data_IF_099883617209
#
_entry.id   IF_099883617209
#
_cell.length_a   1.000
_cell.length_b   1.000
_cell.length_c   1.000
_cell.angle_alpha   90.00
_cell.angle_beta   90.00
_cell.angle_gamma   90.00
#
_symmetry.space_group_name_H-M   'P 1'
#
loop_
_entity.id
_entity.type
_entity.pdbx_description
1 polymer ?
#
# COMPACT_ATOMS: atom_id res chain seq x y z
N UNK A 1 -13.95 12.63 -23.90
CA UNK A 1 -13.41 13.64 -22.59
C UNK A 1 -13.95 15.04 -23.07
N UNK A 2 -13.95 15.84 -22.04
CA UNK A 2 -14.25 17.20 -21.39
C UNK A 2 -12.95 17.92 -22.36
N UNK A 3 -13.01 18.68 -23.03
CA UNK A 3 -11.64 19.37 -23.57
C UNK A 3 -11.83 20.89 -22.92
N UNK A 4 -10.71 21.07 -21.71
CA UNK A 4 -10.51 21.63 -20.64
C UNK A 4 -10.06 22.64 -21.63
N UNK A 5 -10.57 24.36 -21.37
CA UNK A 5 -10.48 24.77 -22.60
C UNK A 5 -8.88 25.72 -22.31
N UNK A 6 -8.33 25.66 -20.79
CA UNK A 6 -6.82 25.55 -20.33
C UNK A 6 -5.46 24.48 -20.63
N UNK A 7 -4.87 24.18 -21.12
CA UNK A 7 -3.80 23.21 -21.49
C UNK A 7 -2.32 24.40 -20.45
N UNK A 8 -2.06 23.38 -19.96
CA UNK A 8 -0.54 24.07 -19.21
C UNK A 8 0.44 24.28 -20.11
N UNK A 9 1.42 24.53 -20.37
CA UNK A 9 2.83 24.20 -20.76
C UNK A 9 3.54 23.04 -20.63
N UNK A 10 3.67 22.15 -21.55
CA UNK A 10 4.38 20.67 -21.47
C UNK A 10 5.77 21.14 -21.20
N UNK A 11 6.19 20.07 -20.08
CA UNK A 11 7.84 20.21 -19.20
C UNK A 11 8.24 18.72 -19.14
N UNK A 12 9.19 18.52 -20.42
CA UNK A 12 9.77 16.95 -20.77
C UNK A 12 10.67 16.80 -19.19
N UNK A 13 11.18 17.76 -18.64
CA UNK A 13 12.47 17.19 -17.88
C UNK A 13 11.80 17.26 -15.76
N UNK A 14 10.51 16.81 -16.31
CA UNK A 14 9.84 17.00 -14.59
C UNK A 14 9.61 15.31 -14.71
N UNK A 15 10.57 14.65 -13.42
CA UNK A 15 10.70 13.26 -13.34
C UNK A 15 9.51 13.14 -12.38
N UNK A 16 9.17 13.63 -11.16
CA UNK A 16 8.49 13.61 -10.10
C UNK A 16 7.49 14.68 -9.93
N UNK A 17 6.73 14.33 -9.18
CA UNK A 17 5.72 15.13 -8.90
C UNK A 17 5.27 14.86 -7.22
N UNK A 18 4.96 16.19 -6.39
CA UNK A 18 4.88 15.43 -5.17
C UNK A 18 3.75 16.72 -4.65
N UNK A 19 2.58 15.81 -4.62
CA UNK A 19 1.53 16.68 -4.22
C UNK A 19 1.49 16.29 -2.58
N UNK A 20 2.05 17.30 -1.17
CA UNK A 20 2.31 16.85 0.00
C UNK A 20 1.05 17.51 0.70
N UNK A 21 0.72 17.25 1.71
CA UNK A 21 -0.26 17.73 2.43
C UNK A 21 -0.60 19.08 2.76
N UNK A 22 -1.37 19.65 2.52
CA UNK A 22 -1.82 21.44 2.89
C UNK A 22 -1.59 21.60 4.35
N UNK A 23 -1.42 22.43 5.35
CA UNK A 23 -1.91 22.31 6.18
C UNK A 23 -3.49 22.92 6.73
N UNK A 24 -4.57 23.13 5.17
CA UNK A 24 -5.35 23.57 5.48
C UNK A 24 -6.37 22.41 4.64
N UNK A 25 -7.47 21.95 5.64
CA UNK A 25 -8.20 20.89 4.44
C UNK A 25 -9.21 21.26 3.63
N UNK A 26 -9.57 22.43 3.37
CA UNK A 26 -10.26 23.27 1.99
C UNK A 26 -9.30 23.53 0.84
N UNK A 27 -7.97 23.62 1.08
CA UNK A 27 -7.36 23.64 0.10
C UNK A 27 -6.81 22.21 -0.74
N UNK A 28 -7.62 21.68 -1.00
CA UNK A 28 -7.12 20.39 -1.80
C UNK A 28 -7.55 20.91 -3.44
N UNK A 29 -6.12 20.06 -4.21
CA UNK A 29 -6.53 20.07 -5.39
C UNK A 29 -7.31 19.12 -5.78
N UNK A 30 -8.66 19.88 -7.49
CA UNK A 30 -10.02 18.90 -7.60
C UNK A 30 -8.45 18.10 -8.46
N UNK A 31 -9.00 16.62 -8.79
CA UNK A 31 -7.67 16.16 -9.54
C UNK A 31 -8.12 15.61 -10.94
N UNK A 32 -9.92 15.68 -11.13
CA UNK A 32 -10.24 15.96 -12.47
C UNK A 32 -9.72 17.39 -12.45
N UNK A 33 -10.20 18.26 -12.68
CA UNK A 33 -10.01 19.72 -12.92
C UNK A 33 -8.24 19.90 -12.80
N UNK A 34 -7.49 20.12 -12.40
CA UNK A 34 -6.05 20.40 -11.63
C UNK A 34 -5.29 19.43 -11.78
N UNK A 35 -5.50 18.63 -10.80
CA UNK A 35 -4.43 17.15 -10.92
C UNK A 35 -4.14 16.69 -12.32
N UNK A 36 -5.14 15.97 -13.08
CA UNK A 36 -4.92 15.80 -14.56
C UNK A 36 -4.65 16.95 -14.87
N UNK A 37 -4.69 17.80 -15.29
CA UNK A 37 -3.80 18.69 -15.99
C UNK A 37 -2.28 18.52 -16.30
N UNK A 38 -2.05 18.92 -14.74
CA UNK A 38 -0.91 18.60 -14.06
C UNK A 38 -0.04 17.34 -14.71
N UNK A 39 0.06 16.58 -14.51
CA UNK A 39 0.26 15.22 -14.92
C UNK A 39 0.29 15.07 -16.31
N UNK A 40 -0.83 15.47 -16.78
CA UNK A 40 -0.77 15.01 -18.60
C UNK A 40 0.26 16.41 -19.40
N UNK A 41 0.42 17.32 -18.51
CA UNK A 41 2.06 18.20 -18.63
C UNK A 41 3.35 17.99 -18.57
N UNK A 42 3.25 16.78 -18.07
CA UNK A 42 4.54 16.20 -17.09
C UNK A 42 4.54 14.65 -17.86
N UNK A 43 4.92 14.66 -19.47
CA UNK A 43 5.10 13.27 -20.39
C UNK A 43 6.25 12.50 -19.65
N UNK A 44 7.16 12.91 -18.68
CA UNK A 44 8.14 12.00 -18.50
C UNK A 44 7.89 11.84 -17.03
N UNK A 45 6.92 11.99 -16.41
CA UNK A 45 6.94 11.58 -15.13
C UNK A 45 7.01 10.50 -14.93
N UNK A 46 7.60 9.75 -13.49
CA UNK A 46 8.37 8.80 -13.26
C UNK A 46 7.48 8.52 -12.36
N UNK A 47 7.39 9.34 -11.25
CA UNK A 47 7.21 9.09 -9.84
C UNK A 47 5.94 10.46 -9.75
N UNK A 48 4.99 9.90 -8.45
CA UNK A 48 3.81 10.53 -7.85
C UNK A 48 3.76 10.48 -6.74
N UNK A 49 3.76 11.49 -5.76
CA UNK A 49 3.68 11.26 -4.39
C UNK A 49 2.28 12.14 -3.98
N UNK A 50 0.94 10.95 -3.47
CA UNK A 50 -0.11 11.86 -3.23
C UNK A 50 -0.93 12.07 -2.24
N UNK A 51 -0.51 12.94 -1.21
CA UNK A 51 -1.14 12.98 0.10
C UNK A 51 -2.43 13.75 0.11
N UNK A 52 -3.64 13.28 0.00
CA UNK A 52 -4.63 13.74 -0.07
C UNK A 52 -5.04 14.25 1.71
N UNK A 53 -6.19 15.13 2.04
CA UNK A 53 -7.20 15.21 3.22
C UNK A 53 -7.75 13.84 3.04
N UNK A 54 -7.95 13.54 4.32
CA UNK A 54 -9.12 12.30 4.52
C UNK A 54 -10.15 13.28 4.82
N UNK A 55 -11.77 12.77 4.02
CA UNK A 55 -12.50 13.26 4.52
C UNK A 55 -13.17 13.22 5.85
N UNK A 56 -13.41 14.46 6.25
CA UNK A 56 -14.02 14.71 7.82
C UNK A 56 -15.81 14.53 8.23
N UNK A 57 -16.65 14.04 6.94
CA UNK A 57 -17.89 13.40 7.19
C UNK A 57 -18.08 12.96 5.57
N UNK A 58 -19.07 11.80 5.68
CA UNK A 58 -20.08 11.04 4.62
C UNK A 58 -19.80 11.84 3.37
N UNK A 59 -20.15 12.96 3.08
CA UNK A 59 -20.19 13.44 1.73
C UNK A 59 -19.14 14.36 1.08
N UNK A 60 -17.86 14.48 2.13
CA UNK A 60 -16.86 14.85 1.79
C UNK A 60 -15.87 13.61 1.65
N UNK A 61 -15.83 12.23 2.45
CA UNK A 61 -15.60 10.69 2.16
C UNK A 61 -15.91 10.48 1.15
N UNK A 62 -17.45 10.74 0.32
CA UNK A 62 -17.73 10.10 -0.66
C UNK A 62 -16.78 10.78 -1.96
N UNK A 63 -16.57 12.45 -1.65
CA UNK A 63 -16.23 12.90 -2.90
C UNK A 63 -14.55 12.45 -2.82
N UNK A 64 -13.71 12.24 -1.87
CA UNK A 64 -12.89 11.69 -1.74
C UNK A 64 -12.89 10.32 -2.63
N UNK A 65 -13.46 9.60 -2.27
CA UNK A 65 -13.35 8.23 -2.79
C UNK A 65 -13.19 8.40 -4.40
N UNK A 66 -13.98 9.26 -4.82
CA UNK A 66 -14.80 9.91 -6.34
C UNK A 66 -13.09 10.19 -7.15
N UNK A 67 -12.46 11.39 -6.06
CA UNK A 67 -11.18 11.60 -6.70
C UNK A 67 -9.78 10.54 -6.36
N UNK A 68 -10.05 9.51 -5.95
CA UNK A 68 -9.13 8.41 -5.73
C UNK A 68 -9.51 7.73 -7.10
N UNK A 69 -10.76 7.20 -7.24
CA UNK A 69 -10.92 6.75 -8.62
C UNK A 69 -10.33 7.44 -9.86
N UNK A 70 -10.47 8.89 -9.69
CA UNK A 70 -10.27 9.91 -10.81
C UNK A 70 -8.26 9.79 -10.62
N UNK A 71 -8.14 9.66 -9.57
CA UNK A 71 -6.37 10.00 -9.55
C UNK A 71 -6.12 8.15 -10.04
N UNK A 72 -6.51 7.48 -9.71
CA UNK A 72 -6.14 6.14 -10.11
C UNK A 72 -6.16 5.90 -11.58
N UNK A 73 -7.54 6.47 -12.61
CA UNK A 73 -7.86 6.49 -13.32
C UNK A 73 -6.69 7.11 -14.58
N UNK A 74 -6.18 8.75 -14.15
CA UNK A 74 -5.24 9.31 -14.80
C UNK A 74 -3.87 8.82 -14.48
N UNK A 75 -3.63 8.40 -13.26
CA UNK A 75 -2.41 7.80 -13.08
C UNK A 75 -1.92 6.42 -14.46
N UNK A 76 -3.32 5.65 -14.92
CA UNK A 76 -3.17 4.91 -15.82
C UNK A 76 -2.85 5.44 -17.70
N UNK A 77 -2.78 6.16 -17.41
CA UNK A 77 -2.64 7.13 -18.94
C UNK A 77 -1.00 7.72 -18.83
N UNK A 78 -0.11 7.84 -18.06
CA UNK A 78 1.29 7.96 -17.73
C UNK A 78 2.18 6.93 -18.03
N UNK A 79 2.53 6.78 -19.25
CA UNK A 79 3.45 5.82 -19.75
C UNK A 79 5.10 5.59 -19.23
N UNK A 80 4.71 6.42 -18.64
CA UNK A 80 6.31 6.66 -17.79
C UNK A 80 6.56 6.41 -16.66
N UNK A 81 4.83 6.49 -15.92
CA UNK A 81 4.95 6.33 -14.00
C UNK A 81 5.37 5.11 -13.67
N UNK A 82 6.39 4.70 -12.96
CA UNK A 82 6.99 3.68 -12.70
C UNK A 82 6.75 3.49 -10.96
N UNK A 83 6.37 4.73 -10.06
CA UNK A 83 5.97 5.06 -8.65
C UNK A 83 5.05 5.93 -8.54
N UNK A 84 4.35 5.13 -7.29
CA UNK A 84 3.17 5.40 -7.33
C UNK A 84 3.34 5.48 -5.56
N UNK A 85 3.14 6.55 -4.88
CA UNK A 85 2.89 6.76 -3.25
C UNK A 85 1.27 7.47 -2.91
N UNK A 86 0.52 7.18 -2.23
CA UNK A 86 -1.13 7.27 -1.99
C UNK A 86 -0.45 7.47 -0.14
N UNK A 87 -0.74 8.43 0.28
CA UNK A 87 -0.73 8.64 1.64
C UNK A 87 -2.16 9.22 2.37
N UNK A 88 -2.92 8.41 3.28
CA UNK A 88 -3.86 9.51 3.47
C UNK A 88 -3.84 9.28 5.45
N UNK A 89 -3.31 10.58 5.62
CA UNK A 89 -3.44 10.74 7.39
C UNK A 89 -4.40 9.89 8.23
N UNK A 90 -4.45 8.94 8.86
CA UNK A 90 -4.88 8.76 9.98
C UNK A 90 -4.94 9.16 10.98
N UNK A 91 -5.18 10.95 11.37
CA UNK A 91 -5.57 11.42 12.81
C UNK A 91 -5.65 11.26 13.78
N UNK A 92 -5.71 10.71 14.73
CA UNK A 92 -6.07 10.21 16.12
C UNK A 92 -7.36 11.08 16.32
N UNK A 93 -7.49 12.14 16.03
CA UNK A 93 -8.41 13.03 16.57
C UNK A 93 -9.84 13.25 16.19
N UNK A 94 -10.12 12.29 14.89
CA UNK A 94 -10.75 12.05 14.27
C UNK A 94 -12.34 11.27 15.38
N UNK A 95 -11.74 11.33 16.89
CA UNK A 95 -11.89 10.51 17.48
C UNK A 95 -13.50 10.64 17.92
N UNK A 96 -14.23 11.58 17.48
CA UNK A 96 -16.02 12.32 18.08
C UNK A 96 -16.97 11.13 17.70
N UNK A 97 -16.50 9.29 17.47
CA UNK A 97 -17.37 8.35 17.44
C UNK A 97 -18.19 8.41 15.64
N UNK A 98 -17.26 9.57 14.96
CA UNK A 98 -17.45 9.96 13.42
C UNK A 98 -17.86 8.39 12.60
N UNK A 99 -18.16 7.98 12.07
CA UNK A 99 -18.08 6.38 11.45
C UNK A 99 -17.04 6.33 10.68
N UNK A 100 -16.54 4.47 10.88
CA UNK A 100 -15.30 4.05 10.03
C UNK A 100 -15.62 4.11 8.79
N UNK A 101 -14.57 4.57 8.11
CA UNK A 101 -14.67 4.93 6.54
C UNK A 101 -15.65 4.19 5.38
N UNK A 102 -16.76 4.87 5.56
CA UNK A 102 -17.58 4.12 3.95
C UNK A 102 -16.25 3.50 3.18
N UNK A 103 -15.87 1.80 2.88
CA UNK A 103 -15.56 0.91 2.71
C UNK A 103 -15.30 1.51 0.97
N UNK A 104 -14.34 2.16 0.20
CA UNK A 104 -14.88 1.87 -1.23
C UNK A 104 -14.56 0.78 -1.64
N UNK A 105 -15.15 0.41 -1.78
CA UNK A 105 -14.98 -1.12 -2.24
C UNK A 105 -14.75 -1.67 -3.98
N UNK A 106 -15.14 -0.61 -4.96
CA UNK A 106 -14.43 0.15 -6.20
C UNK A 106 -12.59 -0.01 -6.55
N UNK A 107 -12.27 0.78 -5.23
CA UNK A 107 -11.13 1.28 -5.64
C UNK A 107 -9.64 0.25 -5.33
N UNK A 108 -9.78 -0.98 -4.06
CA UNK A 108 -9.05 -2.07 -4.47
C UNK A 108 -9.02 -2.32 -5.71
N UNK A 109 -9.86 -2.95 -6.59
CA UNK A 109 -9.64 -3.71 -7.69
C UNK A 109 -9.15 -3.07 -8.82
N UNK A 110 -9.58 -1.41 -8.57
CA UNK A 110 -9.38 -0.48 -9.86
C UNK A 110 -7.41 -0.54 -9.72
N UNK A 111 -7.15 0.30 -8.44
CA UNK A 111 -5.54 -0.04 -8.21
C UNK A 111 -5.02 -1.06 -8.76
N UNK A 112 -5.62 -2.09 -8.48
CA UNK A 112 -4.54 -3.50 -8.48
C UNK A 112 -4.66 -3.34 -10.24
N UNK A 113 -5.63 -3.48 -11.23
CA UNK A 113 -5.87 -3.42 -12.05
C UNK A 113 -4.69 -1.98 -12.88
N UNK A 114 -4.78 -1.17 -12.66
CA UNK A 114 -3.77 -0.30 -12.90
C UNK A 114 -2.62 0.50 -12.64
N UNK A 115 -1.98 -0.54 -11.56
CA UNK A 115 -0.80 -0.99 -11.13
C UNK A 115 0.02 -1.82 -11.57
N UNK A 116 -0.53 -2.61 -13.03
CA UNK A 116 0.45 -3.45 -13.45
C UNK A 116 1.54 -3.19 -14.28
N UNK A 117 2.22 -1.94 -14.73
CA UNK A 117 2.85 -1.55 -15.11
C UNK A 117 3.78 -1.07 -14.23
N UNK A 118 3.74 -0.62 -12.93
CA UNK A 118 4.41 -0.25 -12.13
C UNK A 118 5.28 -0.80 -10.95
N UNK A 119 6.48 -0.34 -11.03
CA UNK A 119 7.44 -0.63 -10.33
C UNK A 119 7.39 -0.73 -8.45
N UNK A 120 7.07 0.31 -8.28
CA UNK A 120 6.76 0.87 -7.35
C UNK A 120 5.40 0.95 -6.58
N UNK A 121 4.74 0.19 -5.89
CA UNK A 121 3.15 0.63 -5.00
C UNK A 121 3.48 0.89 -3.21
N UNK A 122 2.90 2.02 -3.23
CA UNK A 122 2.85 2.57 -1.49
C UNK A 122 1.29 2.85 -1.06
N UNK A 123 0.60 2.47 -1.25
CA UNK A 123 -0.08 2.95 -0.40
C UNK A 123 -0.92 2.95 1.15
N UNK A 124 -0.60 3.97 1.59
CA UNK A 124 -1.35 4.05 3.17
C UNK A 124 -2.25 4.27 3.48
N UNK A 125 -3.16 3.41 4.00
CA UNK A 125 -4.80 4.02 4.15
C UNK A 125 -5.73 4.58 3.80
N UNK A 126 -5.22 4.73 2.59
CA UNK A 126 -5.99 5.02 0.74
C UNK A 126 -6.99 4.10 0.51
N UNK A 127 -6.52 2.77 0.24
CA UNK A 127 -6.73 1.46 0.10
C UNK A 127 -6.19 0.39 0.83
N UNK A 128 -7.42 -0.78 1.29
CA UNK A 128 -7.58 -1.99 1.89
C UNK A 128 -6.89 -2.35 1.60
N UNK A 129 -5.77 -2.98 1.86
CA UNK A 129 -4.93 -4.93 1.16
C UNK A 129 -5.79 -5.70 0.50
N UNK A 130 -7.08 -6.23 1.89
CA UNK A 130 -8.06 -6.70 1.48
C UNK A 130 -8.43 -6.56 0.23
N UNK A 131 -9.03 -5.45 0.05
CA UNK A 131 -10.27 -4.80 -0.83
C UNK A 131 -8.65 -4.70 -2.67
N UNK A 132 -7.59 -4.26 -2.22
CA UNK A 132 -6.51 -4.70 -3.48
C UNK A 132 -6.36 -6.09 -4.23
N UNK A 133 -6.54 -7.04 -2.98
CA UNK A 133 -6.03 -8.33 -3.53
C UNK A 133 -8.08 -9.10 -4.34
N UNK A 134 -8.74 -8.42 -3.74
CA UNK A 134 -10.30 -9.22 -3.92
C UNK A 134 -10.70 -9.89 -4.90
N UNK A 135 -9.57 -9.78 -6.26
CA UNK A 135 -9.86 -10.50 -7.33
C UNK A 135 -9.28 -11.24 -7.28
N UNK A 136 -8.27 -12.09 -6.34
CA UNK A 136 -7.51 -12.99 -6.37
C UNK A 136 -8.11 -14.03 -5.29
N UNK A 137 -9.53 -14.26 -4.89
CA UNK A 137 -9.94 -14.92 -4.19
C UNK A 137 -10.25 -16.54 -4.97
N UNK A 138 -10.32 -17.13 -4.09
CA UNK A 138 -10.73 -18.43 -4.95
C UNK A 138 -12.26 -18.70 -5.24
N UNK A 139 -13.07 -17.91 -5.28
CA UNK A 139 -14.39 -18.08 -5.30
C UNK A 139 -15.00 -16.77 -6.40
N UNK A 140 -13.87 -16.38 -6.84
CA UNK A 140 -14.38 -15.38 -8.00
C UNK A 140 -14.42 -16.37 -9.81
N UNK A 141 -15.68 -16.48 -10.03
CA UNK A 141 -15.96 -17.74 -11.01
C UNK A 141 -15.50 -16.87 -11.96
N UNK A 142 -14.88 -15.85 -12.36
CA UNK A 142 -14.67 -14.66 -13.25
C UNK A 142 -12.98 -14.82 -13.39
N UNK A 143 -12.80 -15.36 -14.86
CA UNK A 143 -11.39 -15.30 -15.05
C UNK A 143 -10.69 -14.29 -15.27
N UNK A 144 -10.84 -12.99 -13.86
CA UNK A 144 -10.62 -12.10 -13.87
C UNK A 144 -8.50 -12.12 -13.37
N UNK A 145 -8.74 -13.19 -12.29
CA UNK A 145 -7.07 -13.51 -11.83
C UNK A 145 -6.20 -13.61 -12.67
N UNK A 146 -7.01 -14.33 -13.82
CA UNK A 146 -5.97 -14.13 -14.74
C UNK A 146 -5.34 -13.56 -15.54
N UNK A 147 -6.18 -12.14 -15.40
CA UNK A 147 -5.81 -10.79 -16.19
C UNK A 147 -5.07 -10.12 -15.36
N UNK A 148 -4.73 -9.95 -14.05
CA UNK A 148 -3.93 -9.50 -13.09
C UNK A 148 -2.58 -10.37 -12.67
N UNK A 149 -2.02 -9.28 -13.58
CA UNK A 149 0.16 -9.48 -13.73
C UNK A 149 0.49 -8.47 -13.73
N UNK A 150 2.03 -8.34 -12.69
CA UNK A 150 2.61 -6.89 -12.39
C UNK A 150 4.05 -7.40 -12.64
N UNK A 151 3.99 -7.31 -14.25
CA UNK A 151 5.46 -7.87 -14.45
C UNK A 151 6.49 -7.08 -13.57
N UNK A 152 6.40 -5.73 -13.51
CA UNK A 152 7.83 -4.89 -13.15
C UNK A 152 7.20 -4.82 -11.54
N UNK A 153 6.55 -5.19 -10.76
CA UNK A 153 6.77 -4.52 -9.38
C UNK A 153 7.32 -5.09 -8.74
N UNK A 154 8.07 -4.24 -8.04
CA UNK A 154 9.00 -4.30 -6.86
C UNK A 154 9.15 -4.74 -5.59
N UNK A 155 8.13 -3.22 -5.25
CA UNK A 155 7.65 -2.81 -4.25
C UNK A 155 6.50 -2.71 -3.32
N UNK A 156 5.94 -3.02 -2.90
CA UNK A 156 4.56 -2.95 -2.35
C UNK A 156 4.26 -3.03 -0.74
N UNK A 157 3.90 -1.75 -0.46
CA UNK A 157 3.58 -1.32 0.50
C UNK A 157 2.00 -0.90 0.66
N UNK A 158 0.86 -1.75 2.07
CA UNK A 158 -0.27 -1.59 1.77
C UNK A 158 -0.38 -1.44 3.20
N UNK A 159 -1.74 -1.08 3.72
CA UNK A 159 -3.01 -0.90 4.72
C UNK A 159 -3.31 -1.82 4.67
N UNK A 160 -4.12 -2.49 6.03
CA UNK A 160 -5.36 -4.12 5.75
C UNK A 160 -5.98 -3.54 7.66
N UNK A 161 -7.22 -2.88 7.41
CA UNK A 161 -7.85 -2.94 8.90
C UNK A 161 -8.38 -4.44 9.48
N UNK A 162 -7.89 -5.77 8.85
CA UNK A 162 -7.69 -6.97 8.50
C UNK A 162 -6.72 -7.33 9.46
N UNK A 163 -5.81 -7.27 9.43
CA UNK A 163 -4.46 -7.21 10.20
C UNK A 163 -4.70 -6.74 11.71
N UNK A 164 -5.48 -8.34 12.23
CA UNK A 164 -5.79 -7.75 13.49
C UNK A 164 -6.02 -9.13 14.42
N UNK A 165 -5.86 -8.52 15.55
CA UNK A 165 -5.76 -10.10 16.66
C UNK A 165 -6.65 -11.28 16.86
N UNK A 166 -6.56 -12.32 16.35
CA UNK A 166 -7.98 -13.76 16.25
C UNK A 166 -9.30 -12.82 15.32
N UNK A 167 -8.75 -12.39 14.17
CA UNK A 167 -9.30 -12.16 12.96
C UNK A 167 -9.28 -12.92 12.13
N UNK A 168 -10.47 -13.81 11.69
CA UNK A 168 -10.26 -15.09 10.63
C UNK A 168 -9.46 -13.94 9.09
N UNK A 169 -10.24 -12.73 9.27
CA UNK A 169 -9.75 -11.69 8.39
C UNK A 169 -8.26 -11.85 7.57
N UNK A 170 -7.36 -11.75 9.15
CA UNK A 170 -6.18 -11.65 8.96
C UNK A 170 -5.00 -12.99 8.02
N UNK A 171 -5.74 -14.27 8.36
CA UNK A 171 -5.08 -15.29 7.47
C UNK A 171 -5.40 -15.33 5.91
N UNK A 172 -7.00 -14.48 5.82
CA UNK A 172 -7.64 -14.56 4.55
C UNK A 172 -6.68 -13.35 3.42
N UNK A 173 -6.62 -11.93 3.96
CA UNK A 173 -5.62 -10.81 3.35
C UNK A 173 -4.06 -11.60 3.23
N UNK A 174 -3.60 -12.50 3.74
CA UNK A 174 -2.24 -13.18 3.96
C UNK A 174 -2.60 -14.06 2.92
N UNK A 175 -3.49 -15.12 2.62
CA UNK A 175 -3.47 -15.98 1.76
C UNK A 175 -3.50 -15.14 0.08
N UNK A 176 -4.05 -13.87 0.27
CA UNK A 176 -4.63 -13.11 -1.00
C UNK A 176 -3.67 -12.56 -1.36
N UNK A 177 -2.72 -12.30 -0.58
CA UNK A 177 -1.87 -11.46 -0.66
C UNK A 177 -0.30 -12.12 -1.52
N UNK A 178 -0.06 -13.21 -1.15
CA UNK A 178 0.78 -14.69 -1.41
C UNK A 178 -0.14 -15.24 -3.33
N UNK A 179 -1.04 -14.88 -3.32
CA UNK A 179 -1.48 -15.39 -4.77
C UNK A 179 -1.34 -14.09 -5.55
N UNK A 180 -0.89 -12.85 -5.08
CA UNK A 180 -0.46 -11.80 -5.99
C UNK A 180 0.70 -11.75 -5.65
N UNK A 181 1.58 -11.96 -4.77
CA UNK A 181 3.07 -12.14 -4.94
C UNK A 181 3.26 -13.37 -5.83
N UNK A 182 2.83 -14.26 -6.13
CA UNK A 182 2.65 -15.63 -7.01
C UNK A 182 2.55 -14.59 -8.83
N UNK A 183 2.17 -13.47 -8.62
CA UNK A 183 2.08 -13.04 -9.99
C UNK A 183 2.85 -11.82 -9.98
N UNK A 184 3.63 -11.46 -9.48
CA UNK A 184 4.59 -10.44 -9.34
C UNK A 184 6.11 -10.99 -9.34
N UNK A 185 6.81 -11.69 -10.49
CA UNK A 185 7.86 -12.17 -10.82
C UNK A 185 9.09 -10.92 -10.20
N UNK A 186 8.73 -9.79 -10.24
CA UNK A 186 10.30 -8.89 -9.62
C UNK A 186 10.02 -8.85 -8.20
N UNK A 187 9.11 -9.18 -7.28
CA UNK A 187 9.04 -8.56 -6.37
C UNK A 187 9.94 -8.25 -5.47
N UNK A 188 10.41 -7.72 -4.60
CA UNK A 188 11.80 -7.47 -3.55
C UNK A 188 11.02 -7.50 -2.06
N UNK A 189 10.26 -6.48 -2.36
CA UNK A 189 9.15 -6.08 -1.07
C UNK A 189 7.96 -6.17 -1.04
N UNK A 190 7.06 -7.04 -0.41
CA UNK A 190 5.86 -6.76 0.06
C UNK A 190 5.43 -6.44 1.39
N UNK A 191 4.70 -5.20 1.64
CA UNK A 191 4.48 -5.54 3.40
C UNK A 191 3.01 -4.64 3.49
N UNK A 192 2.27 -5.47 4.17
CA UNK A 192 0.95 -4.91 4.55
C UNK A 192 1.00 -5.09 5.71
N UNK A 193 0.59 -3.65 6.80
CA UNK A 193 0.62 -3.22 8.08
C UNK A 193 -0.64 -2.80 8.67
N UNK A 194 -0.99 -2.98 10.20
CA UNK A 194 -1.99 -2.13 10.35
C UNK A 194 -1.56 -1.87 12.34
N UNK A 195 -2.27 -0.73 12.30
CA UNK A 195 -1.98 0.03 13.39
C UNK A 195 -2.95 0.35 14.09
N UNK A 196 -3.15 -0.12 14.91
CA UNK A 196 -4.70 1.13 15.76
C UNK A 196 -3.39 0.87 17.33
N UNK A 197 -3.76 2.56 17.34
CA UNK A 197 -3.69 3.49 18.41
C UNK A 197 -4.51 4.36 19.07
N UNK A 198 -5.74 4.27 18.28
CA UNK A 198 -7.00 5.21 19.25
C UNK A 198 -7.48 5.09 20.56
N UNK A 199 -6.89 6.43 21.22
CA UNK A 199 -7.12 6.48 22.62
C UNK A 199 -8.43 5.68 23.22
N UNK A 200 -9.30 5.30 22.67
CA UNK A 200 -10.50 4.20 23.07
C UNK A 200 -10.49 3.12 23.27
N UNK A 201 -9.30 2.51 22.13
CA UNK A 201 -8.96 0.85 21.96
C UNK A 201 -8.67 0.48 23.45
N UNK A 202 -9.29 -0.24 24.10
CA UNK A 202 -8.47 -0.99 25.35
C UNK A 202 -7.14 -1.90 24.86
N UNK A 203 -6.94 -2.46 23.78
CA UNK A 203 -5.95 -2.92 23.37
C UNK A 203 -5.20 -2.77 21.90
N UNK A 204 -4.47 -1.70 22.31
CA UNK A 204 -3.70 -0.96 20.88
C UNK A 204 -2.97 -2.23 20.34
N UNK A 205 -2.89 -2.08 19.11
CA UNK A 205 -2.36 -3.35 18.62
C UNK A 205 -1.22 -3.10 17.39
N UNK A 206 -0.53 -3.51 16.93
CA UNK A 206 0.28 -3.61 15.23
C UNK A 206 0.58 -4.49 15.09
N UNK A 207 0.68 -4.45 13.57
CA UNK A 207 1.30 -5.85 12.94
C UNK A 207 1.89 -5.33 11.70
N UNK A 208 2.52 -6.30 11.41
CA UNK A 208 3.99 -5.50 9.91
C UNK A 208 3.90 -7.42 9.35
N UNK A 209 3.14 -7.66 9.01
CA UNK A 209 3.59 -9.19 7.67
C UNK A 209 4.38 -7.99 6.48
N UNK A 210 5.48 -9.04 6.18
CA UNK A 210 6.69 -8.47 5.09
C UNK A 210 6.96 -9.99 4.57
N UNK A 211 6.64 -9.88 2.93
CA UNK A 211 7.35 -10.96 2.50
C UNK A 211 8.58 -10.06 1.46
N UNK A 212 9.96 -10.81 1.53
CA UNK A 212 10.93 -10.13 1.15
C UNK A 212 12.01 -11.61 0.63
N UNK A 213 12.63 -10.38 -0.52
CA UNK A 213 13.40 -11.14 -1.72
C UNK A 213 14.67 -10.03 -2.13
N UNK A 214 15.95 -10.26 -1.00
CA UNK A 214 16.75 -9.20 -0.91
C UNK A 214 17.82 -9.15 -1.85
N UNK A 215 17.57 -10.30 -3.09
CA UNK A 215 18.39 -10.69 -4.06
C UNK A 215 18.68 -12.03 -4.33
N UNK A 216 19.67 -12.21 -5.77
CA UNK A 216 19.44 -13.44 -6.52
C UNK A 216 20.37 -14.48 -5.44
N UNK A 217 20.06 -15.68 -4.92
CA UNK A 217 20.32 -16.53 -4.58
C UNK A 217 20.58 -16.44 -2.87
N UNK A 218 19.10 -15.57 -2.83
CA UNK A 218 18.87 -15.30 -1.02
C UNK A 218 17.96 -16.15 -0.70
N UNK A 219 17.51 -16.28 0.36
CA UNK A 219 16.41 -17.32 0.86
C UNK A 219 15.57 -16.11 1.20
N UNK A 220 14.69 -16.31 0.03
CA UNK A 220 12.71 -15.32 0.73
C UNK A 220 12.52 -15.65 1.88
N UNK A 221 12.01 -14.49 2.77
CA UNK A 221 11.48 -14.61 4.00
C UNK A 221 10.21 -13.75 4.18
N UNK A 222 9.93 -14.70 5.11
CA UNK A 222 8.60 -14.24 5.98
C UNK A 222 9.09 -13.35 6.80
N UNK A 223 8.86 -12.17 7.16
CA UNK A 223 8.80 -10.88 8.78
C UNK A 223 7.45 -11.09 9.19
N UNK A 224 7.15 -11.34 10.43
CA UNK A 224 6.13 -10.98 11.43
C UNK A 224 6.59 -10.37 12.47
N UNK A 225 6.01 -8.93 11.97
CA UNK A 225 6.11 -7.93 13.70
C UNK A 225 4.53 -7.67 13.96
N UNK A 226 4.75 -7.80 15.10
CA UNK A 226 3.37 -7.80 16.02
C UNK A 226 3.35 -7.52 17.68
N UNK A 227 2.92 -7.02 17.92
CA UNK A 227 2.50 -6.53 19.53
C UNK A 227 1.61 -7.19 20.33
N UNK A 228 1.41 -8.86 19.74
CA UNK A 228 0.69 -9.48 20.28
C UNK A 228 0.92 -10.63 19.66
N UNK A 229 2.55 -10.98 19.28
CA UNK A 229 3.01 -12.38 19.53
C UNK A 229 2.24 -13.59 18.80
N UNK A 230 1.63 -12.32 17.35
CA UNK A 230 1.55 -13.43 16.33
C UNK A 230 2.24 -14.52 15.62
N UNK A 231 2.09 -16.02 15.18
CA UNK A 231 2.86 -17.00 14.75
C UNK A 231 1.81 -17.66 13.72
N UNK A 232 2.27 -17.58 12.74
CA UNK A 232 2.09 -17.99 11.14
C UNK A 232 1.77 -19.62 11.88
N UNK A 233 0.42 -20.44 11.33
CA UNK A 233 0.22 -21.46 11.22
C UNK A 233 0.99 -22.44 9.85
N UNK A 234 1.09 -23.83 9.95
CA UNK A 234 1.40 -24.27 8.63
C UNK A 234 0.67 -23.73 7.48
N UNK A 235 -1.12 -23.79 7.56
CA UNK A 235 -1.65 -23.85 6.45
C UNK A 235 -1.78 -22.19 5.82
N UNK A 236 -1.28 -21.77 6.44
CA UNK A 236 -0.55 -20.28 6.52
C UNK A 236 1.01 -20.04 5.69
N UNK A 237 1.75 -20.78 5.93
CA UNK A 237 3.08 -20.55 5.50
C UNK A 237 3.01 -21.47 4.37
N UNK A 238 2.31 -22.79 4.17
CA UNK A 238 2.21 -23.52 3.00
C UNK A 238 2.35 -22.73 1.15
N UNK A 239 1.19 -21.39 1.24
CA UNK A 239 1.49 -20.71 0.33
C UNK A 239 1.95 -19.73 -0.27
N UNK A 240 2.95 -19.17 0.83
CA UNK A 240 4.12 -18.86 0.19
C UNK A 240 5.33 -19.11 0.35
N UNK A 241 5.59 -20.43 0.70
CA UNK A 241 6.56 -21.48 0.35
C UNK A 241 6.54 -22.50 -0.61
N UNK A 242 5.46 -22.20 -1.54
CA UNK A 242 4.91 -22.14 -2.89
C UNK A 242 5.32 -21.34 -3.29
N UNK A 243 5.18 -19.54 -3.25
CA UNK A 243 5.47 -19.14 -3.91
C UNK A 243 6.79 -18.82 -4.24
N UNK A 244 7.79 -18.83 -2.90
CA UNK A 244 9.08 -19.21 -2.89
C UNK A 244 9.48 -19.80 -3.87
N UNK A 245 9.33 -21.16 -3.90
CA UNK A 245 9.52 -22.25 -4.82
C UNK A 245 9.53 -21.75 -6.20
N UNK A 246 8.36 -20.80 -6.71
CA UNK A 246 8.83 -20.49 -7.90
C UNK A 246 9.08 -19.26 -8.97
N UNK A 247 9.84 -18.87 -7.68
CA UNK A 247 10.99 -18.03 -8.19
C UNK A 247 12.27 -18.67 -7.98
N UNK A 248 12.96 -18.51 -9.35
CA UNK A 248 13.78 -19.06 -10.06
C UNK A 248 14.52 -18.08 -9.76
N UNK A 249 14.94 -16.87 -9.33
CA UNK A 249 15.90 -16.11 -8.22
C UNK A 249 16.18 -16.08 -7.25
N UNK A 250 15.77 -17.23 -6.36
CA UNK A 250 15.61 -17.42 -5.31
C UNK A 250 15.62 -18.70 -4.73
N UNK A 251 16.47 -19.11 -3.25
CA UNK A 251 16.56 -20.48 -2.92
C UNK A 251 15.25 -20.61 -2.94
N UNK A 252 14.76 -22.23 -3.14
CA UNK A 252 13.29 -22.59 -3.02
C UNK A 252 12.42 -22.18 -1.05
N UNK A 253 13.63 -22.69 -0.32
CA UNK A 253 13.59 -22.68 1.05
C UNK A 253 12.94 -21.00 1.65
N UNK A 254 11.76 -21.32 2.48
CA UNK A 254 11.35 -19.75 2.52
C UNK A 254 11.68 -20.09 4.14
N UNK A 255 12.41 -18.65 4.79
CA UNK A 255 12.70 -18.57 5.83
C UNK A 255 11.83 -17.92 6.72
N UNK A 256 10.92 -17.87 8.11
CA UNK A 256 10.17 -17.52 8.85
C UNK A 256 11.05 -16.54 9.98
N UNK A 257 10.52 -15.38 10.25
CA UNK A 257 11.46 -14.73 11.37
C UNK A 257 9.92 -13.91 12.19
N UNK A 258 10.08 -13.72 13.47
CA UNK A 258 9.13 -13.35 14.09
C UNK A 258 9.84 -12.17 14.76
N UNK A 259 9.13 -11.16 14.87
CA UNK A 259 9.60 -9.88 15.69
C UNK A 259 9.09 -9.17 17.22
N UNK A 260 8.75 -9.85 17.85
CA UNK A 260 8.06 -8.73 18.87
C UNK A 260 8.31 -6.83 18.96
N UNK A 261 6.94 -6.57 18.79
CA UNK A 261 6.66 -5.22 18.37
C UNK A 261 6.20 -4.40 20.04
N UNK A 262 7.37 -3.67 20.60
CA UNK A 262 6.46 -3.20 21.52
C UNK A 262 5.90 -1.89 21.52
N UNK A 263 5.10 -2.32 22.51
CA UNK A 263 3.95 -0.88 22.75
C UNK A 263 4.39 0.56 22.73
N UNK A 264 5.88 0.27 23.56
CA UNK A 264 6.43 1.57 23.79
C UNK A 264 7.06 2.40 22.80
N UNK A 265 7.22 1.37 21.44
CA UNK A 265 7.93 2.41 20.02
C UNK A 265 6.83 2.65 19.76
N UNK A 266 5.56 2.51 19.92
CA UNK A 266 4.08 2.78 18.96
C UNK A 266 3.36 3.86 19.52
N UNK A 267 3.80 5.12 20.09
CA UNK A 267 3.09 5.71 20.38
C UNK A 267 2.13 6.89 19.66
N UNK A 268 2.41 6.63 18.41
CA UNK A 268 1.40 7.28 17.33
C UNK A 268 1.64 6.36 16.02
N UNK A 269 0.47 5.97 15.46
CA UNK A 269 -0.10 5.61 14.25
C UNK A 269 1.18 5.86 13.20
N UNK A 270 1.94 6.74 13.15
CA UNK A 270 2.98 6.62 11.97
C UNK A 270 4.61 6.26 12.66
N UNK A 271 4.29 5.98 13.70
CA UNK A 271 5.60 5.07 14.85
C UNK A 271 5.61 3.99 13.83
N UNK A 272 4.87 3.18 13.38
CA UNK A 272 5.20 1.98 12.50
C UNK A 272 5.81 2.30 11.25
N UNK A 273 5.72 2.99 11.05
CA UNK A 273 6.84 3.37 9.59
C UNK A 273 8.20 3.28 10.42
N UNK A 274 8.99 3.40 11.22
CA UNK A 274 10.79 3.36 11.85
C UNK A 274 10.10 1.79 11.91
N UNK A 275 9.56 0.55 11.44
CA UNK A 275 9.97 -0.46 11.58
C UNK A 275 9.18 -1.05 10.37
N UNK A 276 8.80 -0.60 9.16
CA UNK A 276 8.87 -1.47 8.00
C UNK A 276 10.35 -1.36 7.11
N UNK A 277 10.26 -2.21 6.98
CA UNK A 277 11.88 -2.75 6.09
C UNK A 277 11.71 -1.27 4.64
N UNK A 278 10.43 -1.24 4.60
CA UNK A 278 10.42 0.21 3.45
C UNK A 278 10.77 1.00 3.73
N UNK A 279 10.96 1.44 5.33
CA UNK A 279 11.28 2.76 6.19
C UNK A 279 12.11 3.82 4.99
N UNK A 280 12.84 3.47 4.61
CA UNK A 280 13.46 4.54 3.70
C UNK A 280 13.49 4.98 2.74
N UNK A 281 12.02 4.62 2.18
CA UNK A 281 11.10 4.75 0.76
C UNK A 281 9.87 5.52 1.49
N UNK A 282 9.26 5.36 2.56
CA UNK A 282 8.01 5.72 3.39
C UNK A 282 9.14 7.17 3.86
N UNK A 283 10.07 7.69 4.35
CA UNK A 283 10.34 8.53 5.01
C UNK A 283 11.03 10.06 4.28
N UNK A 284 9.91 10.40 3.21
CA UNK A 284 10.57 11.85 2.52
C UNK A 284 11.09 12.79 3.66
N UNK A 285 10.79 12.88 4.84
CA UNK A 285 11.60 14.13 6.13
C UNK A 285 12.25 13.28 6.82
N UNK A 286 13.65 13.94 6.75
CA UNK A 286 14.53 13.91 7.58
C UNK A 286 15.05 13.40 8.88
N UNK A 287 14.84 11.77 8.62
CA UNK A 287 14.98 10.82 10.37
C UNK A 287 16.20 9.97 9.52
N UNK A 288 17.08 9.77 9.27
CA UNK A 288 18.07 8.64 9.23
C UNK A 288 18.61 8.17 11.04
N UNK A 289 17.60 7.15 10.65
CA UNK A 289 18.39 5.27 11.55
C UNK A 289 17.61 4.19 11.80
N UNK A 290 18.07 3.01 11.38
CA UNK A 290 18.09 2.01 11.57
C UNK A 290 16.94 1.05 10.81
N UNK A 291 17.65 0.27 9.89
CA UNK A 291 17.13 -1.05 9.34
C UNK A 291 18.15 -2.13 8.75
N UNK A 292 19.51 -1.40 8.95
CA UNK A 292 20.82 -2.31 8.64
C UNK A 292 21.27 -3.35 9.34
N UNK A 293 20.06 -3.50 10.78
CA UNK A 293 20.54 -4.59 11.57
C UNK A 293 19.97 -5.88 11.42
N UNK A 294 18.61 -5.83 10.70
CA UNK A 294 17.64 -6.86 10.42
C UNK A 294 18.06 -8.04 9.50
N UNK A 295 19.08 -7.98 9.24
CA UNK A 295 19.25 -8.87 7.82
C UNK A 295 21.09 -9.35 7.80
N UNK A 296 21.78 -9.07 8.77
CA UNK A 296 22.45 -9.84 9.30
C UNK A 296 22.79 -10.66 10.42
#
# INVERSE_FOLDING_TARGET
MPTHPFRLPTVDFVYVLQILRLPDPYRTISVVEGLQLMIEALPCLQYVQYEPWRGVNDARQYHMITQYGAFITVMSHCKHLRRVHIFEPVTSTMSSGLKIRTEALGLGPLLARRSAALEALIVCFAVNAMHFFWDLRPTSGLNLADRLYWANLREVLLTSDELQPRSPSTVQVIDWASRAVARMPQIQIMEIFNVETRKHVLNPHATIFAYVVLGPDQFPAIIVSSTWGWRLQSTEIWPWAHVASMDPRTRAELRVQYVDLKREDLPRTNSVFCHLAMCDVVRTRKTTRGVRKLLE
#
